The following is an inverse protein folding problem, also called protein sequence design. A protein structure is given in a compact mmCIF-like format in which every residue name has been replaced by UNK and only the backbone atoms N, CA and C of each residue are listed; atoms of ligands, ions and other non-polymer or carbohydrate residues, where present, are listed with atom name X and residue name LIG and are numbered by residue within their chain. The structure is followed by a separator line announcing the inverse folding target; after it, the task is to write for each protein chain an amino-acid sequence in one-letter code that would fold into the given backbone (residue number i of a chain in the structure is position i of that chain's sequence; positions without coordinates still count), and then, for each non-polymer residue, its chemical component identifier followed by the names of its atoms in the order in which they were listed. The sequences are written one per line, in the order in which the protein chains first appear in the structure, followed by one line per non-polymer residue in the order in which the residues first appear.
data_IF_415698059417
#
_entry.id   IF_415698059417
#
_cell.length_a   1.000
_cell.length_b   1.000
_cell.length_c   1.000
_cell.angle_alpha   90.00
_cell.angle_beta   90.00
_cell.angle_gamma   90.00
#
_symmetry.space_group_name_H-M   'P 1'
#
loop_
_entity.id
_entity.type
_entity.pdbx_description
1 polymer ?
#
# COMPACT_ATOMS: atom_id res chain seq x y z
N UNK A 1 -1.58 16.94 -19.07
CA UNK A 1 -2.71 15.89 -18.77
C UNK A 1 -2.60 14.29 -19.56
N UNK A 2 -2.54 14.43 -21.20
CA UNK A 2 -2.31 13.12 -22.01
C UNK A 2 -1.28 12.94 -22.50
N UNK A 3 0.03 12.88 -22.36
CA UNK A 3 1.19 12.83 -22.69
C UNK A 3 2.37 12.39 -21.41
N UNK A 4 1.40 12.42 -20.06
CA UNK A 4 2.23 11.49 -19.11
C UNK A 4 1.70 10.29 -18.62
N UNK A 5 0.24 10.12 -19.30
CA UNK A 5 -0.20 8.40 -19.31
C UNK A 5 0.35 7.78 -20.70
N UNK A 6 0.75 8.25 -21.52
CA UNK A 6 1.47 7.51 -22.88
C UNK A 6 2.42 6.42 -22.65
N UNK A 7 3.32 7.44 -21.70
CA UNK A 7 4.55 6.38 -21.25
C UNK A 7 4.16 5.40 -20.73
N UNK A 8 2.92 5.55 -19.83
CA UNK A 8 2.41 4.77 -19.03
C UNK A 8 2.36 3.25 -19.70
N UNK A 9 1.35 3.64 -20.34
CA UNK A 9 0.61 2.61 -21.68
C UNK A 9 1.70 2.22 -22.44
N UNK A 10 2.20 2.32 -23.00
CA UNK A 10 3.12 2.04 -23.81
C UNK A 10 4.64 1.37 -23.55
N UNK A 11 5.16 1.63 -22.47
CA UNK A 11 6.27 1.37 -21.30
C UNK A 11 5.55 0.38 -20.47
N UNK A 12 4.61 -0.15 -20.12
CA UNK A 12 4.35 -1.31 -19.26
C UNK A 12 3.86 -2.42 -20.45
N UNK A 13 3.84 -2.37 -21.37
CA UNK A 13 3.54 -3.84 -22.28
C UNK A 13 4.66 -3.91 -22.86
N UNK A 14 5.83 -2.95 -23.51
CA UNK A 14 6.93 -3.18 -23.92
C UNK A 14 8.48 -4.00 -22.62
N UNK A 15 7.92 -3.16 -21.40
CA UNK A 15 9.35 -3.21 -20.37
C UNK A 15 8.31 -4.57 -19.75
N UNK A 16 7.26 -4.79 -19.42
CA UNK A 16 6.13 -6.07 -18.41
C UNK A 16 6.56 -7.17 -18.74
N UNK A 17 6.67 -7.45 -20.08
CA UNK A 17 6.84 -9.21 -20.58
C UNK A 17 8.42 -8.76 -20.18
N UNK A 18 9.40 -8.03 -20.18
CA UNK A 18 10.57 -8.24 -19.86
C UNK A 18 11.42 -8.49 -18.39
N UNK A 19 10.31 -7.51 -17.72
CA UNK A 19 10.83 -7.95 -16.11
C UNK A 19 9.90 -9.15 -15.56
N UNK A 20 8.82 -9.40 -16.37
CA UNK A 20 8.07 -10.89 -16.27
C UNK A 20 9.18 -12.07 -16.69
N UNK A 21 9.78 -11.98 -17.44
CA UNK A 21 10.52 -13.16 -17.96
C UNK A 21 11.59 -13.24 -17.09
N UNK A 22 12.31 -12.22 -16.58
CA UNK A 22 13.31 -11.62 -15.65
C UNK A 22 13.03 -12.35 -14.31
N UNK A 23 11.83 -11.86 -13.84
CA UNK A 23 11.04 -12.66 -12.31
C UNK A 23 11.14 -14.24 -12.74
N UNK A 24 10.43 -14.77 -13.59
CA UNK A 24 10.15 -15.93 -14.05
C UNK A 24 11.83 -16.79 -14.06
N UNK A 25 12.65 -16.28 -14.65
CA UNK A 25 14.09 -16.78 -14.41
C UNK A 25 14.90 -16.66 -12.85
N UNK A 26 14.90 -15.45 -12.55
CA UNK A 26 15.11 -15.69 -10.93
C UNK A 26 14.37 -16.80 -9.79
N UNK A 27 12.92 -16.63 -10.07
CA UNK A 27 12.46 -17.94 -9.43
C UNK A 27 12.38 -18.86 -9.75
N UNK A 28 13.05 -19.85 -10.73
CA UNK A 28 13.42 -21.12 -11.08
C UNK A 28 14.20 -21.36 -10.66
N UNK A 29 15.85 -20.37 -10.67
CA UNK A 29 16.88 -20.55 -10.31
C UNK A 29 17.08 -20.27 -9.13
N UNK A 30 16.63 -19.38 -7.77
CA UNK A 30 16.42 -18.98 -6.52
C UNK A 30 14.83 -18.53 -5.87
N UNK A 31 14.35 -19.61 -5.21
CA UNK A 31 12.64 -18.67 -4.51
C UNK A 31 13.30 -18.17 -3.65
N UNK A 32 14.12 -17.47 -2.82
CA UNK A 32 14.06 -17.05 -1.57
C UNK A 32 14.27 -15.70 -2.16
N UNK A 33 15.58 -15.60 -3.18
CA UNK A 33 15.63 -14.09 -3.98
C UNK A 33 14.50 -13.66 -4.69
N UNK A 34 13.62 -14.32 -5.31
CA UNK A 34 12.61 -13.69 -6.04
C UNK A 34 11.25 -13.38 -4.72
N UNK A 35 11.18 -13.68 -3.81
CA UNK A 35 10.58 -13.35 -2.65
C UNK A 35 11.22 -12.15 -2.05
N UNK A 36 12.43 -12.12 -1.61
CA UNK A 36 12.62 -10.41 -1.69
C UNK A 36 12.92 -9.84 -2.52
N UNK A 37 12.69 -9.80 -3.76
CA UNK A 37 12.70 -8.95 -4.75
C UNK A 37 10.80 -8.58 -5.05
N UNK A 38 10.07 -9.35 -4.79
CA UNK A 38 8.95 -9.27 -4.74
C UNK A 38 8.48 -8.08 -3.54
N UNK A 39 8.80 -8.71 -2.17
CA UNK A 39 9.01 -7.98 -0.97
C UNK A 39 9.36 -5.82 -1.61
N UNK A 40 10.57 -6.57 -1.99
CA UNK A 40 10.90 -4.98 -2.64
C UNK A 40 10.24 -3.96 -3.76
N UNK A 41 9.52 -4.99 -4.46
CA UNK A 41 8.21 -4.24 -5.54
C UNK A 41 7.25 -3.68 -4.65
N UNK A 42 6.72 -4.62 -3.94
CA UNK A 42 6.14 -4.05 -3.30
C UNK A 42 6.21 -3.00 -2.41
N UNK A 43 7.24 -2.69 -1.42
CA UNK A 43 7.68 -1.66 -0.60
C UNK A 43 7.84 -0.58 -1.24
N UNK A 44 8.46 -0.35 -2.87
CA UNK A 44 8.26 0.63 -3.85
C UNK A 44 6.95 1.23 -4.33
N UNK A 45 5.80 0.28 -4.11
CA UNK A 45 4.82 0.42 -4.27
C UNK A 45 3.74 1.24 -3.24
N UNK A 46 4.17 1.36 -2.34
CA UNK A 46 3.39 1.35 -0.95
C UNK A 46 4.33 2.83 -0.98
N UNK A 47 6.05 3.05 -0.91
CA UNK A 47 6.67 4.35 -1.29
C UNK A 47 6.04 5.66 -2.42
N UNK A 48 5.46 5.22 -3.24
CA UNK A 48 4.94 6.03 -4.52
C UNK A 48 3.58 6.82 -4.19
N UNK A 49 2.70 5.70 -2.82
CA UNK A 49 1.65 6.04 -2.70
C UNK A 49 1.62 7.38 -1.15
N UNK A 50 2.55 7.04 -0.95
CA UNK A 50 2.89 7.68 0.33
C UNK A 50 3.34 9.39 0.62
N UNK A 51 3.77 9.98 -0.66
CA UNK A 51 3.85 11.08 -1.04
C UNK A 51 2.80 12.02 -1.46
N UNK A 52 1.70 11.10 -1.82
CA UNK A 52 0.13 11.81 -1.56
C UNK A 52 -0.67 11.68 -0.83
N UNK A 53 -0.15 10.74 0.72
CA UNK A 53 -0.68 11.18 1.87
C UNK A 53 0.01 12.22 2.47
N UNK A 54 0.68 12.77 2.07
CA UNK A 54 1.69 13.88 2.70
C UNK A 54 1.10 14.76 1.79
N UNK A 55 0.40 15.01 0.48
CA UNK A 55 0.65 15.83 -0.34
C UNK A 55 -0.56 17.50 0.52
N UNK A 56 -1.98 16.80 0.98
CA UNK A 56 -2.70 17.59 1.43
C UNK A 56 -2.32 18.14 2.90
N UNK A 57 -1.16 17.88 4.12
CA UNK A 57 -0.46 18.76 5.29
C UNK A 57 -0.96 20.09 5.11
N UNK A 58 -0.78 20.68 3.84
CA UNK A 58 -0.54 21.96 4.13
C UNK A 58 -1.93 23.13 3.72
N UNK A 59 -3.08 22.42 3.73
CA UNK A 59 -4.20 22.66 3.86
C UNK A 59 -5.19 23.29 5.10
N UNK A 60 -4.39 22.68 6.35
CA UNK A 60 -4.88 23.39 7.26
C UNK A 60 -5.09 21.55 8.27
N UNK A 61 -6.27 21.62 9.60
CA UNK A 61 -6.53 20.46 10.20
C UNK A 61 -7.08 18.97 9.23
N UNK A 62 -7.85 19.65 8.31
CA UNK A 62 -8.39 18.46 6.97
C UNK A 62 -7.45 17.75 6.62
N UNK A 63 -6.13 18.42 6.47
CA UNK A 63 -5.16 17.67 5.57
C UNK A 63 -4.38 16.78 6.61
N UNK A 64 -4.78 16.51 7.51
CA UNK A 64 -4.14 15.16 8.85
C UNK A 64 -4.48 14.20 8.56
N UNK A 65 -5.99 14.80 7.84
CA UNK A 65 -6.87 13.29 8.30
C UNK A 65 -6.34 12.30 7.22
N UNK A 66 -5.50 12.19 6.35
CA UNK A 66 -4.72 11.17 5.69
C UNK A 66 -3.73 10.20 6.94
N UNK A 67 -2.87 11.61 7.23
CA UNK A 67 -1.67 10.88 8.18
C UNK A 67 -2.38 9.85 9.47
N UNK A 68 -3.71 10.46 10.03
CA UNK A 68 -4.23 9.72 11.04
C UNK A 68 -4.98 8.43 10.36
N UNK A 69 -5.41 8.83 9.58
CA UNK A 69 -5.73 7.20 8.69
C UNK A 69 -5.10 5.95 8.23
N UNK A 70 -3.43 6.94 7.89
CA UNK A 70 -2.07 5.88 7.90
C UNK A 70 -1.97 5.58 9.10
N UNK A 71 -1.75 6.40 9.98
CA UNK A 71 -1.34 5.66 11.38
C UNK A 71 -2.15 4.46 11.63
N UNK A 72 -3.66 4.86 11.63
CA UNK A 72 -4.67 3.97 12.18
C UNK A 72 -4.57 2.31 11.10
N UNK A 73 -4.76 2.86 10.10
CA UNK A 73 -4.42 1.63 8.67
C UNK A 73 -2.62 0.72 9.49
N UNK A 74 -1.49 1.24 9.83
CA UNK A 74 -0.74 0.93 10.22
C UNK A 74 -0.37 0.02 11.33
N UNK A 75 -1.56 0.85 12.73
CA UNK A 75 -1.54 -0.09 13.59
C UNK A 75 -2.48 -1.12 13.45
N UNK A 76 -3.57 -1.28 12.83
CA UNK A 76 -4.55 -2.62 11.97
C UNK A 76 -3.23 -3.45 11.25
N UNK A 77 -2.44 -2.50 10.17
CA UNK A 77 -1.86 -3.86 9.78
C UNK A 77 -0.56 -4.57 10.64
N UNK A 78 -0.21 -3.94 12.08
CA UNK A 78 0.82 -4.33 12.93
C UNK A 78 -0.31 -5.40 14.01
N UNK A 79 -1.47 -5.31 14.38
CA UNK A 79 -2.19 -6.16 15.01
C UNK A 79 -2.84 -7.50 13.94
N UNK A 80 -2.79 -6.95 12.69
CA UNK A 80 -2.84 -8.51 12.05
C UNK A 80 -1.91 -9.04 11.84
N UNK A 81 -0.67 -8.77 12.21
CA UNK A 81 0.60 -9.09 11.84
C UNK A 81 0.76 -9.74 13.26
N UNK A 82 0.72 -9.27 14.04
CA UNK A 82 0.66 -10.32 15.71
C UNK A 82 -0.45 -11.35 15.69
N UNK A 83 -2.19 -10.73 15.06
CA UNK A 83 -2.71 -12.28 15.26
C UNK A 83 -2.00 -13.49 14.07
N UNK A 84 -1.54 -12.71 13.35
CA UNK A 84 -0.60 -13.99 11.88
C UNK A 84 0.11 -15.03 12.74
N UNK A 85 0.77 -14.07 13.57
CA UNK A 85 1.81 -14.64 14.41
C UNK A 85 1.25 -15.62 15.44
N UNK A 86 0.23 -15.96 16.03
CA UNK A 86 -0.37 -16.19 17.18
C UNK A 86 -1.42 -17.53 16.16
N UNK A 87 -1.60 -16.74 15.17
CA UNK A 87 -2.58 -18.39 14.18
C UNK A 87 -1.93 -18.65 13.26
N UNK A 88 -0.72 -19.00 12.62
CA UNK A 88 0.28 -19.59 12.06
C UNK A 88 -0.37 -19.58 10.87
N UNK A 89 -1.41 -19.11 10.01
CA UNK A 89 -2.17 -19.17 8.95
C UNK A 89 -1.18 -17.87 7.77
N UNK A 90 -0.17 -18.69 7.04
CA UNK A 90 0.36 -17.80 6.15
C UNK A 90 -1.13 -17.31 4.77
N UNK A 91 -2.14 -17.44 5.02
CA UNK A 91 -3.27 -16.91 4.23
C UNK A 91 -3.46 -15.58 4.53
N UNK A 92 -3.37 -15.53 6.04
CA UNK A 92 -3.70 -14.13 6.16
C UNK A 92 -2.84 -13.16 5.60
N UNK A 93 -1.10 -13.30 5.43
CA UNK A 93 -0.10 -11.96 5.27
C UNK A 93 -0.54 -11.68 3.77
N UNK A 94 -1.13 -12.74 2.75
CA UNK A 94 -1.98 -12.41 1.40
C UNK A 94 -2.94 -11.05 1.59
N UNK A 95 -3.44 -11.43 2.61
CA UNK A 95 -5.00 -10.61 2.62
C UNK A 95 -4.98 -9.79 3.31
N UNK A 96 -3.94 -9.58 4.62
CA UNK A 96 -3.78 -8.42 5.25
C UNK A 96 -3.88 -7.32 4.70
N UNK A 97 -2.86 -6.90 4.03
CA UNK A 97 -3.01 -5.65 2.73
C UNK A 97 -4.38 -4.89 2.48
N UNK A 98 -5.13 -6.03 1.55
CA UNK A 98 -7.04 -5.28 1.20
C UNK A 98 -6.97 -5.18 2.23
N UNK A 99 -7.17 -5.83 3.73
CA UNK A 99 -7.77 -6.03 4.71
C UNK A 99 -7.42 -4.67 5.66
N UNK A 100 -6.34 -4.51 5.42
CA UNK A 100 -5.90 -3.26 6.06
C UNK A 100 -6.11 -2.02 5.72
N UNK A 101 -6.26 -1.89 4.25
CA UNK A 101 -6.92 -0.37 3.33
C UNK A 101 -8.63 -0.61 3.16
N UNK A 102 -9.53 -1.89 3.28
CA UNK A 102 -10.45 -1.71 3.47
C UNK A 102 -10.78 -1.45 5.28
N UNK A 103 -9.77 -1.85 6.40
CA UNK A 103 -10.36 -1.18 7.42
C UNK A 103 -10.01 0.36 7.94
N UNK A 104 -8.76 0.80 6.42
CA UNK A 104 -8.43 2.52 6.47
C UNK A 104 -9.92 2.49 6.24
N UNK A 105 -10.07 2.37 4.97
CA UNK A 105 -10.93 3.20 4.43
C UNK A 105 -12.65 3.31 5.33
N UNK A 106 -12.62 2.08 6.08
CA UNK A 106 -13.99 1.87 7.09
C UNK A 106 -13.59 2.88 8.23
N UNK A 107 -12.55 3.20 8.40
CA UNK A 107 -11.98 3.69 9.97
C UNK A 107 -12.15 5.15 9.07
N UNK A 108 -11.78 5.63 8.62
CA UNK A 108 -11.88 6.90 7.62
C UNK A 108 -13.07 7.65 7.91
N UNK A 109 -14.44 6.66 8.12
CA UNK A 109 -15.20 7.56 8.10
C UNK A 109 -15.52 7.78 9.55
N UNK A 110 -15.73 7.43 10.23
CA UNK A 110 -15.85 7.96 11.54
C UNK A 110 -14.49 8.92 11.93
N UNK A 111 -13.30 8.84 11.34
CA UNK A 111 -12.07 9.96 11.63
C UNK A 111 -12.40 11.39 11.14
N UNK A 112 -13.44 11.37 9.78
CA UNK A 112 -13.57 12.54 9.38
C UNK A 112 -15.09 12.85 10.14
N UNK A 113 -15.80 12.18 10.49
CA UNK A 113 -16.88 12.87 10.91
C UNK A 113 -16.71 12.97 12.14
N UNK A 114 -15.64 12.93 13.15
CA UNK A 114 -15.02 13.19 14.91
C UNK A 114 -14.21 14.48 14.42
N UNK A 115 -13.35 14.38 13.35
CA UNK A 115 -12.48 15.67 12.68
C UNK A 115 -13.18 17.48 12.18
N UNK A 116 -14.77 16.70 11.46
CA UNK A 116 -15.38 17.66 11.14
C UNK A 116 -16.05 18.06 12.73
N UNK A 117 -16.49 17.27 13.47
CA UNK A 117 -17.40 17.77 14.79
C UNK A 117 -16.50 18.27 15.70
N UNK A 118 -14.91 18.37 15.46
CA UNK A 118 -13.74 19.17 16.59
C UNK A 118 -13.66 20.44 15.64
N UNK A 119 -14.05 20.47 14.70
CA UNK A 119 -13.72 21.64 13.54
C UNK A 119 -14.76 22.41 13.44
N UNK A 120 -15.84 22.40 14.21
CA UNK A 120 -16.92 22.92 14.05
C UNK A 120 -16.85 23.87 15.80
#
# INVERSE_FOLDING_TARGET
MTLGIVPGLVLVPAFGKKIENGLIKIKTKDQRWSEIFMAGLFLGMISAFLGVVFAHVGEGLTGWIPVFVMMASAVLMLLCGLIRKVLNAKWIEDYALPISLLGGMALSIPITTLVQSIAG
#
